data_IF_967808701536
#
_entry.id   IF_967808701536
#
_cell.length_a   1.000
_cell.length_b   1.000
_cell.length_c   1.000
_cell.angle_alpha   90.00
_cell.angle_beta   90.00
_cell.angle_gamma   90.00
#
_symmetry.space_group_name_H-M   'P 1'
#
loop_
_entity.id
_entity.type
_entity.pdbx_description
1 polymer ?
#
# COMPACT_ATOMS: atom_id res chain seq x y z
N UNK A 1 60.13 -45.80 6.03
CA UNK A 1 59.71 -45.84 4.84
C UNK A 1 58.98 -44.33 4.01
N UNK A 2 59.46 -43.56 3.34
CA UNK A 2 58.68 -42.70 3.18
C UNK A 2 57.18 -42.55 2.63
N UNK A 3 56.86 -44.10 2.22
CA UNK A 3 55.74 -44.48 1.26
C UNK A 3 54.88 -45.20 2.60
N UNK A 4 55.39 -45.81 3.55
CA UNK A 4 54.70 -45.96 4.60
C UNK A 4 53.80 -44.89 5.35
N UNK A 5 54.81 -44.03 5.56
CA UNK A 5 54.13 -42.25 6.18
C UNK A 5 53.27 -41.53 5.19
N UNK A 6 53.01 -41.51 3.83
CA UNK A 6 52.59 -41.23 3.25
C UNK A 6 50.92 -42.46 2.89
N UNK A 7 50.98 -43.58 3.09
CA UNK A 7 49.42 -44.19 3.63
C UNK A 7 48.95 -43.94 4.49
N UNK A 8 49.87 -43.27 5.53
CA UNK A 8 49.05 -43.23 6.77
C UNK A 8 48.66 -41.97 6.28
N UNK A 9 49.27 -40.91 6.22
CA UNK A 9 48.47 -39.52 5.90
C UNK A 9 47.16 -39.71 5.32
N UNK A 10 47.29 -40.51 3.84
CA UNK A 10 46.15 -40.57 2.84
C UNK A 10 44.97 -41.18 3.96
N UNK A 11 44.95 -42.69 4.63
CA UNK A 11 44.84 -42.86 5.32
C UNK A 11 43.65 -42.20 6.24
N UNK A 12 44.15 -41.01 7.12
CA UNK A 12 44.50 -40.56 7.99
C UNK A 12 43.29 -39.32 7.14
N UNK A 13 43.17 -38.89 6.64
CA UNK A 13 42.59 -37.80 5.41
C UNK A 13 41.10 -38.95 4.70
N UNK A 14 41.71 -39.98 4.02
CA UNK A 14 39.89 -40.23 3.71
C UNK A 14 38.74 -40.55 4.94
N UNK A 15 39.70 -40.75 5.97
CA UNK A 15 38.84 -41.07 7.46
C UNK A 15 38.12 -39.69 8.20
N UNK A 16 38.64 -38.45 8.01
CA UNK A 16 38.49 -37.62 8.37
C UNK A 16 37.51 -36.65 7.71
N UNK A 17 37.69 -36.93 5.91
CA UNK A 17 36.83 -36.36 5.26
C UNK A 17 35.27 -37.35 4.87
N UNK A 18 35.48 -38.75 5.33
CA UNK A 18 34.33 -39.38 5.39
C UNK A 18 33.46 -39.00 6.96
N UNK A 19 34.54 -38.13 7.40
CA UNK A 19 33.71 -37.97 9.02
C UNK A 19 32.82 -36.54 9.10
N UNK A 20 33.68 -35.63 8.28
CA UNK A 20 33.00 -34.46 7.75
C UNK A 20 32.13 -34.34 6.80
N UNK A 21 31.72 -35.42 5.91
CA UNK A 21 31.06 -35.35 4.72
C UNK A 21 29.96 -35.89 5.60
N UNK A 22 29.47 -37.40 6.50
CA UNK A 22 29.00 -37.16 7.58
C UNK A 22 28.25 -36.56 8.01
N UNK A 23 28.79 -35.71 9.28
CA UNK A 23 28.34 -34.65 10.10
C UNK A 23 28.08 -33.60 9.43
N UNK A 24 28.53 -32.98 7.95
CA UNK A 24 27.76 -32.34 7.42
C UNK A 24 26.25 -32.84 6.78
N UNK A 25 25.92 -33.88 6.60
CA UNK A 25 25.06 -34.24 6.26
C UNK A 25 23.65 -34.83 7.11
N UNK A 26 24.59 -34.75 8.30
CA UNK A 26 22.99 -34.84 9.66
C UNK A 26 23.19 -33.58 10.42
N UNK A 27 24.19 -32.44 10.16
CA UNK A 27 23.47 -31.29 9.85
C UNK A 27 22.34 -30.76 9.52
N UNK A 28 22.80 -30.65 7.80
CA UNK A 28 21.50 -30.32 6.82
C UNK A 28 20.65 -30.74 6.99
N UNK A 29 20.27 -32.28 7.37
CA UNK A 29 19.00 -32.96 8.14
C UNK A 29 18.22 -32.14 8.95
N UNK A 30 18.89 -31.98 9.91
CA UNK A 30 18.81 -31.59 11.34
C UNK A 30 17.84 -30.18 11.49
N UNK A 31 19.18 -29.42 10.36
CA UNK A 31 18.79 -27.70 9.93
C UNK A 31 17.65 -27.99 9.19
N UNK A 32 16.99 -28.54 8.22
CA UNK A 32 16.06 -28.99 7.43
C UNK A 32 15.10 -29.19 8.51
N UNK A 33 14.84 -29.97 8.87
CA UNK A 33 13.64 -29.90 10.54
C UNK A 33 13.40 -28.71 11.15
N UNK A 34 14.77 -28.03 11.42
CA UNK A 34 14.65 -26.73 12.74
C UNK A 34 14.08 -25.42 11.67
N UNK A 35 14.45 -25.61 10.65
CA UNK A 35 14.28 -24.57 9.78
C UNK A 35 12.36 -24.61 9.45
N UNK A 36 12.03 -25.86 9.18
CA UNK A 36 10.51 -26.34 8.83
C UNK A 36 9.79 -25.72 10.71
N UNK A 37 9.93 -26.31 11.42
CA UNK A 37 10.14 -26.15 13.07
C UNK A 37 9.63 -24.23 13.30
N UNK A 38 11.01 -23.94 12.48
CA UNK A 38 10.86 -22.14 12.50
C UNK A 38 9.78 -21.45 11.64
N UNK A 39 8.61 -22.02 10.38
CA UNK A 39 8.40 -21.79 9.64
C UNK A 39 6.44 -22.04 10.46
N UNK A 40 6.46 -23.10 11.14
CA UNK A 40 5.45 -23.91 11.89
C UNK A 40 5.22 -23.42 12.98
N UNK A 41 6.12 -22.08 14.05
CA UNK A 41 6.66 -21.48 15.13
C UNK A 41 6.39 -22.82 16.10
N UNK A 42 7.06 -23.94 16.36
CA UNK A 42 7.18 -24.77 16.93
C UNK A 42 9.06 -25.07 17.35
N UNK A 43 8.82 -25.67 18.67
CA UNK A 43 10.38 -25.46 19.37
C UNK A 43 11.10 -26.22 18.71
N UNK A 44 12.47 -25.89 18.51
CA UNK A 44 13.90 -26.50 18.18
C UNK A 44 14.45 -27.79 19.12
N UNK A 45 14.73 -28.54 18.36
CA UNK A 45 14.64 -30.16 18.66
C UNK A 45 16.43 -30.18 18.67
N UNK A 46 17.10 -29.49 17.83
CA UNK A 46 18.44 -29.81 17.60
C UNK A 46 19.80 -28.73 17.64
N UNK A 47 19.31 -27.30 18.15
CA UNK A 47 20.26 -26.64 18.41
C UNK A 47 21.84 -27.30 18.75
N UNK A 48 21.48 -27.93 19.79
CA UNK A 48 22.79 -28.18 20.69
C UNK A 48 23.73 -28.99 19.90
N UNK A 49 22.70 -30.17 19.69
CA UNK A 49 23.34 -31.09 18.76
C UNK A 49 24.61 -30.72 16.91
N UNK A 50 23.65 -29.89 16.70
CA UNK A 50 24.04 -29.10 15.51
C UNK A 50 25.13 -28.24 15.94
N UNK A 51 25.44 -27.91 16.77
CA UNK A 51 26.55 -26.93 17.47
C UNK A 51 27.56 -27.83 17.48
N UNK A 52 27.75 -28.79 18.03
CA UNK A 52 28.49 -30.08 18.83
C UNK A 52 29.10 -30.14 17.62
N UNK A 53 27.97 -31.00 16.32
CA UNK A 53 28.21 -31.56 14.94
C UNK A 53 29.15 -30.35 14.33
N UNK A 54 28.53 -29.33 13.88
CA UNK A 54 30.23 -28.27 12.98
C UNK A 54 31.05 -27.67 13.98
N UNK A 55 30.88 -27.85 15.00
CA UNK A 55 32.50 -27.91 15.82
C UNK A 55 33.14 -28.75 15.21
N UNK A 56 32.86 -30.30 15.55
CA UNK A 56 33.75 -30.87 15.36
C UNK A 56 34.27 -30.88 13.73
N UNK A 57 33.14 -31.09 12.56
CA UNK A 57 33.45 -30.57 11.49
C UNK A 57 34.89 -29.71 11.26
N UNK A 58 34.65 -28.75 11.95
CA UNK A 58 35.75 -27.75 11.77
C UNK A 58 36.91 -28.07 12.01
N UNK A 59 37.08 -28.58 13.23
CA UNK A 59 38.63 -29.35 13.90
C UNK A 59 38.93 -29.93 12.84
N UNK A 60 38.02 -30.77 12.04
CA UNK A 60 38.62 -32.27 11.21
C UNK A 60 38.80 -31.51 9.75
N UNK A 61 38.11 -30.34 9.59
CA UNK A 61 38.79 -29.64 8.68
C UNK A 61 40.15 -28.99 8.58
N UNK A 62 40.60 -28.18 9.66
CA UNK A 62 41.66 -28.10 10.05
C UNK A 62 42.38 -28.76 9.71
N UNK A 63 42.25 -29.86 10.64
CA UNK A 63 43.01 -30.95 9.84
C UNK A 63 43.87 -31.63 8.57
N UNK A 64 42.47 -32.05 7.79
CA UNK A 64 42.50 -32.00 6.44
C UNK A 64 43.16 -31.17 5.33
N UNK A 65 43.20 -29.72 5.63
CA UNK A 65 43.80 -28.99 5.05
C UNK A 65 45.16 -28.67 5.67
N UNK A 66 45.91 -29.04 6.63
CA UNK A 66 46.85 -29.61 7.43
C UNK A 66 47.98 -30.74 6.87
N UNK A 67 46.74 -31.97 6.51
CA UNK A 67 47.25 -33.27 5.66
C UNK A 67 47.19 -33.01 4.16
N UNK A 68 46.70 -31.78 3.76
CA UNK A 68 46.69 -31.36 2.25
C UNK A 68 47.99 -31.25 1.61
N UNK A 69 48.65 -29.98 2.64
CA UNK A 69 49.84 -29.41 2.61
C UNK A 69 50.92 -30.24 2.79
N UNK A 70 51.00 -31.52 3.70
CA UNK A 70 51.90 -32.55 3.96
C UNK A 70 51.73 -32.87 2.22
N UNK A 71 50.47 -33.95 2.40
CA UNK A 71 50.35 -34.64 1.06
C UNK A 71 51.55 -33.70 -0.26
N UNK A 72 51.29 -32.41 -0.39
CA UNK A 72 51.90 -31.68 -1.23
C UNK A 72 53.35 -31.69 -1.58
N UNK A 73 53.43 -31.70 0.03
CA UNK A 73 54.96 -31.31 0.04
C UNK A 73 55.64 -33.17 -0.21
N UNK A 74 55.00 -33.88 0.49
CA UNK A 74 55.21 -35.02 -0.35
C UNK A 74 55.04 -35.94 -1.86
N UNK A 75 55.03 -34.79 -2.53
CA UNK A 75 54.92 -34.77 -3.81
C UNK A 75 53.58 -35.92 -4.30
N UNK A 76 51.98 -36.17 -3.31
CA UNK A 76 51.52 -36.86 -3.83
C UNK A 76 50.64 -36.67 -4.72
N UNK A 77 50.72 -37.45 -6.09
CA UNK A 77 50.40 -37.30 -7.52
C UNK A 77 48.63 -37.05 -7.58
N UNK A 78 48.15 -36.92 -6.49
CA UNK A 78 46.63 -36.50 -6.20
C UNK A 78 46.54 -35.32 -5.38
N UNK A 79 47.66 -34.66 -5.07
CA UNK A 79 47.18 -33.64 -4.14
C UNK A 79 46.33 -32.69 -4.30
N UNK A 80 46.23 -32.36 -6.01
CA UNK A 80 45.33 -31.12 -5.91
C UNK A 80 43.73 -31.49 -6.16
N UNK A 81 43.65 -32.77 -6.61
CA UNK A 81 42.19 -33.34 -6.52
C UNK A 81 41.78 -33.31 -5.23
N UNK A 82 42.48 -33.96 -4.36
CA UNK A 82 42.00 -33.88 -2.96
C UNK A 82 42.34 -32.59 -2.33
N UNK A 83 43.04 -31.53 -2.69
CA UNK A 83 42.54 -30.53 -2.11
C UNK A 83 41.67 -29.46 -2.75
N UNK A 84 40.89 -29.94 -4.00
CA UNK A 84 39.83 -29.24 -4.54
C UNK A 84 38.55 -30.51 -3.58
N UNK A 85 38.95 -31.16 -3.33
CA UNK A 85 37.66 -32.09 -2.79
C UNK A 85 37.27 -31.48 -0.98
N UNK A 86 38.29 -31.04 -0.62
CA UNK A 86 38.83 -30.26 0.70
C UNK A 86 37.77 -29.03 0.83
N UNK A 87 38.39 -28.49 -0.42
CA UNK A 87 37.66 -27.04 -0.46
C UNK A 87 36.05 -27.23 -0.37
N UNK A 88 35.08 -28.09 -1.86
CA UNK A 88 34.10 -28.29 -1.40
C UNK A 88 33.66 -28.92 -0.06
N UNK A 89 34.14 -29.54 0.85
CA UNK A 89 33.72 -29.63 2.42
C UNK A 89 33.73 -28.62 2.63
N UNK A 90 34.85 -27.86 3.01
CA UNK A 90 34.65 -26.79 3.71
C UNK A 90 33.57 -25.80 2.80
N UNK A 91 33.42 -25.72 1.80
CA UNK A 91 32.36 -24.48 0.89
C UNK A 91 30.66 -24.77 1.91
N UNK A 92 30.59 -26.06 1.79
CA UNK A 92 29.50 -26.66 2.21
C UNK A 92 29.58 -26.52 3.72
N UNK A 93 30.16 -26.85 4.60
CA UNK A 93 30.46 -26.66 5.39
C UNK A 93 30.11 -25.05 6.02
N UNK A 94 30.56 -24.06 5.45
CA UNK A 94 30.33 -22.94 5.65
C UNK A 94 29.14 -22.44 5.39
N UNK A 95 28.12 -23.30 4.61
CA UNK A 95 26.85 -22.95 3.93
C UNK A 95 25.77 -23.11 5.22
N UNK A 96 26.78 -24.33 5.67
CA UNK A 96 25.52 -24.76 7.02
C UNK A 96 25.91 -23.94 8.39
N UNK A 97 27.11 -23.17 8.43
CA UNK A 97 27.22 -22.49 9.80
C UNK A 97 26.68 -21.32 9.24
N UNK A 98 26.28 -20.85 7.99
CA UNK A 98 25.50 -19.07 7.91
C UNK A 98 24.07 -19.87 7.92
N UNK A 99 23.58 -21.01 7.40
CA UNK A 99 21.93 -21.25 7.84
C UNK A 99 21.30 -21.43 9.39
N UNK A 100 23.16 -21.88 9.84
CA UNK A 100 22.64 -22.20 11.59
C UNK A 100 22.94 -21.14 12.43
N UNK A 101 23.22 -20.01 11.93
CA UNK A 101 23.62 -18.72 12.46
C UNK A 101 22.12 -17.81 11.95
N UNK A 102 21.38 -18.10 10.99
CA UNK A 102 20.54 -17.06 10.80
C UNK A 102 19.47 -17.78 11.32
N UNK A 103 19.06 -19.66 11.94
CA UNK A 103 18.08 -19.67 12.34
C UNK A 103 18.11 -19.57 14.25
N UNK A 104 19.69 -19.50 14.22
CA UNK A 104 19.79 -19.74 15.71
C UNK A 104 20.19 -18.37 16.54
N UNK A 105 21.32 -17.96 15.69
CA UNK A 105 22.34 -16.98 16.26
C UNK A 105 21.94 -15.11 16.23
N UNK A 106 20.78 -15.35 15.52
CA UNK A 106 19.97 -14.28 15.63
C UNK A 106 19.10 -13.74 17.39
N UNK A 107 19.38 -14.76 18.19
CA UNK A 107 19.10 -14.09 19.61
C UNK A 107 20.48 -14.17 20.31
N UNK A 108 21.50 -14.10 19.62
CA UNK A 108 22.87 -14.38 20.18
C UNK A 108 23.91 -12.96 20.04
N UNK A 109 23.79 -12.32 19.30
CA UNK A 109 24.79 -11.76 18.75
C UNK A 109 24.83 -10.13 18.98
N UNK A 110 25.38 -10.21 20.96
CA UNK A 110 25.72 -8.51 21.47
C UNK A 110 25.62 -7.36 20.60
N UNK A 111 25.07 -6.89 19.91
CA UNK A 111 24.86 -5.25 20.63
C UNK A 111 23.83 -5.37 21.89
N UNK A 112 24.57 -4.83 22.93
CA UNK A 112 23.67 -4.75 23.97
C UNK A 112 22.36 -3.85 23.69
N UNK A 113 21.62 -3.85 22.62
CA UNK A 113 20.52 -2.73 22.63
C UNK A 113 19.99 -2.62 24.11
N UNK A 114 20.07 -1.34 23.95
CA UNK A 114 18.90 -0.51 25.31
C UNK A 114 17.59 -1.52 25.31
N UNK A 115 17.44 -1.80 26.59
CA UNK A 115 16.06 -2.54 26.60
C UNK A 115 14.62 -1.40 26.12
N UNK A 116 14.07 -1.58 25.20
CA UNK A 116 13.24 -0.56 25.13
C UNK A 116 12.15 -1.14 25.60
N UNK A 117 11.79 -0.32 26.52
CA UNK A 117 10.16 -0.58 27.09
C UNK A 117 8.87 -0.28 25.89
N UNK A 118 8.84 -1.13 25.60
CA UNK A 118 8.29 -1.33 24.26
C UNK A 118 6.40 -1.41 24.32
N UNK A 119 6.12 -1.43 25.64
CA UNK A 119 4.67 -1.46 26.09
C UNK A 119 4.34 0.06 25.59
N UNK A 120 4.66 1.46 26.73
CA UNK A 120 4.76 2.21 26.43
C UNK A 120 4.30 3.07 24.50
N UNK A 121 5.61 2.57 24.07
CA UNK A 121 5.92 2.95 22.76
C UNK A 121 4.74 2.15 21.93
N UNK A 122 3.68 0.99 22.10
CA UNK A 122 3.29 0.10 20.95
C UNK A 122 2.03 0.45 22.09
N UNK A 123 1.86 1.27 23.25
CA UNK A 123 0.53 1.81 23.59
C UNK A 123 0.45 2.96 22.80
N UNK A 124 0.95 3.65 22.85
CA UNK A 124 1.19 5.16 22.27
C UNK A 124 1.08 5.41 21.09
N UNK A 125 1.29 4.46 19.88
CA UNK A 125 1.18 4.06 18.72
C UNK A 125 -0.22 3.41 18.39
N UNK A 126 -0.73 2.80 19.24
CA UNK A 126 -1.64 2.18 19.09
C UNK A 126 -2.94 3.08 19.06
N UNK A 127 -3.09 4.31 20.26
CA UNK A 127 -3.94 5.50 20.62
C UNK A 127 -3.70 6.12 19.00
N UNK A 128 -2.79 6.72 18.45
CA UNK A 128 -2.11 7.11 17.76
C UNK A 128 -3.04 6.80 16.25
N UNK A 129 -2.82 5.18 15.82
CA UNK A 129 -3.58 4.46 14.79
C UNK A 129 -4.77 4.44 15.04
N UNK A 130 -5.29 4.19 16.31
CA UNK A 130 -6.94 4.16 16.07
C UNK A 130 -7.64 5.49 16.61
N UNK A 131 -7.32 6.71 16.24
CA UNK A 131 -7.60 7.83 16.13
C UNK A 131 -8.49 8.12 15.47
N UNK A 132 -9.68 8.64 15.53
CA UNK A 132 -11.68 8.08 14.69
C UNK A 132 -11.11 9.46 14.03
N UNK A 133 -11.05 10.59 14.27
CA UNK A 133 -10.72 12.05 13.63
C UNK A 133 -10.17 11.80 12.51
N UNK A 134 -10.72 12.71 11.76
CA UNK A 134 -10.24 12.32 10.11
C UNK A 134 -10.15 13.93 9.95
N UNK A 135 -9.26 14.81 8.87
CA UNK A 135 -9.02 15.80 8.46
C UNK A 135 -10.08 16.36 7.85
N UNK A 136 -11.15 17.76 8.45
CA UNK A 136 -12.33 18.82 7.79
C UNK A 136 -11.52 19.25 6.78
N UNK A 137 -10.39 19.63 6.03
CA UNK A 137 -10.43 20.12 5.01
C UNK A 137 -9.21 19.17 4.78
N UNK A 138 -9.22 19.59 3.00
CA UNK A 138 -8.14 18.95 2.29
C UNK A 138 -6.10 19.00 2.54
N UNK A 139 -6.04 20.25 3.35
CA UNK A 139 -4.64 20.26 3.59
C UNK A 139 -5.08 19.27 4.90
N UNK A 140 -6.23 19.85 5.84
CA UNK A 140 -5.96 19.03 6.99
C UNK A 140 -6.12 17.59 7.18
N UNK A 141 -6.20 17.05 5.85
CA UNK A 141 -6.06 15.62 5.58
C UNK A 141 -5.10 15.10 4.40
N UNK A 142 -4.00 15.75 4.10
CA UNK A 142 -3.01 15.97 3.27
C UNK A 142 -1.90 16.08 4.76
N UNK A 143 -1.93 16.72 5.69
CA UNK A 143 -1.09 17.02 6.94
C UNK A 143 -1.49 15.51 7.83
N UNK A 144 -2.10 15.01 7.81
CA UNK A 144 -2.62 13.54 8.96
C UNK A 144 -2.01 12.45 7.90
N UNK A 145 -2.30 12.47 6.82
CA UNK A 145 -1.79 11.32 5.83
C UNK A 145 -0.08 11.24 6.09
N UNK A 146 0.50 12.46 5.32
CA UNK A 146 2.15 12.47 5.83
C UNK A 146 2.66 12.46 7.09
N UNK A 147 1.50 12.64 8.20
CA UNK A 147 1.65 12.37 9.89
C UNK A 147 1.72 10.87 9.62
N UNK A 148 0.62 10.16 9.33
CA UNK A 148 0.28 8.59 9.43
C UNK A 148 1.72 8.06 8.45
N UNK A 149 1.99 8.12 7.25
CA UNK A 149 2.96 7.71 7.24
C UNK A 149 4.06 7.64 7.15
N UNK A 150 4.94 8.93 8.00
CA UNK A 150 5.90 9.06 8.86
C UNK A 150 5.64 7.85 9.88
N UNK A 151 5.13 7.95 10.80
CA UNK A 151 4.64 7.07 11.65
C UNK A 151 4.57 5.25 11.18
N UNK A 152 4.40 5.12 10.19
CA UNK A 152 3.93 3.82 9.16
C UNK A 152 5.57 3.27 9.55
N UNK A 153 6.35 4.28 8.88
CA UNK A 153 7.63 3.69 8.40
C UNK A 153 8.53 3.74 9.81
N UNK A 154 7.60 4.53 10.60
CA UNK A 154 8.80 3.99 12.22
C UNK A 154 8.67 2.69 12.72
N UNK A 155 6.85 2.80 12.37
CA UNK A 155 6.40 1.07 12.87
C UNK A 155 7.27 -0.08 11.70
N UNK A 156 7.59 -0.15 10.82
CA UNK A 156 8.04 -0.84 9.91
C UNK A 156 9.62 -1.04 10.27
N UNK A 157 10.39 -0.15 10.83
CA UNK A 157 11.73 0.23 11.29
C UNK A 157 11.82 -0.56 12.81
N UNK A 158 10.78 -0.46 13.54
CA UNK A 158 10.85 -1.03 14.71
C UNK A 158 10.83 -3.19 14.39
N UNK A 159 10.54 -3.61 13.36
CA UNK A 159 10.49 -5.09 13.08
C UNK A 159 12.28 -5.61 13.20
N UNK A 160 13.34 -5.00 12.82
CA UNK A 160 14.85 -4.69 12.94
C UNK A 160 15.53 -4.69 14.48
N UNK A 161 14.38 -4.19 15.48
CA UNK A 161 14.93 -3.85 16.76
C UNK A 161 14.40 -4.60 17.61
N UNK A 162 13.18 -5.44 17.33
CA UNK A 162 11.76 -6.32 18.30
C UNK A 162 12.78 -7.44 17.86
N UNK A 163 13.51 -7.76 18.35
CA UNK A 163 14.34 -9.04 19.46
C UNK A 163 14.33 -9.52 20.72
N UNK A 164 14.30 -11.16 20.78
CA UNK A 164 14.42 -11.56 22.07
C UNK A 164 15.13 -10.55 22.81
N UNK A 165 16.48 -10.21 22.94
CA UNK A 165 17.03 -9.25 23.12
C UNK A 165 16.77 -7.86 24.34
N UNK A 166 15.90 -7.55 22.99
CA UNK A 166 15.21 -6.12 23.26
C UNK A 166 14.05 -6.16 24.67
N UNK A 167 13.60 -7.13 24.59
CA UNK A 167 11.94 -7.43 24.75
C UNK A 167 12.36 -8.76 26.16
N UNK A 168 13.86 -8.76 26.19
CA UNK A 168 14.36 -9.20 27.89
C UNK A 168 13.76 -10.37 28.26
N UNK A 169 12.52 -11.11 27.59
CA UNK A 169 12.69 -12.69 27.74
C UNK A 169 11.51 -13.40 26.58
N UNK A 170 11.85 -14.60 26.26
CA UNK A 170 11.31 -15.27 25.06
C UNK A 170 9.83 -15.10 25.14
N UNK A 171 9.00 -15.25 26.43
CA UNK A 171 7.50 -15.30 26.75
C UNK A 171 7.12 -13.96 25.96
N UNK A 172 8.18 -12.73 26.55
CA UNK A 172 7.52 -11.31 26.24
C UNK A 172 7.64 -10.69 25.17
N UNK A 173 8.76 -11.19 24.61
CA UNK A 173 9.10 -11.20 23.06
C UNK A 173 7.77 -11.98 22.18
N UNK A 174 7.58 -13.36 22.38
CA UNK A 174 6.21 -13.58 21.52
C UNK A 174 4.81 -12.45 21.94
N UNK A 175 4.42 -12.07 23.05
CA UNK A 175 3.34 -11.39 23.42
C UNK A 175 3.54 -9.92 22.70
N UNK A 176 4.42 -9.07 22.46
CA UNK A 176 5.05 -7.76 22.09
C UNK A 176 5.15 -7.96 20.17
N UNK A 177 5.65 -9.02 19.81
CA UNK A 177 5.59 -9.38 18.71
C UNK A 177 4.05 -9.60 17.91
N UNK A 178 3.07 -10.57 18.48
CA UNK A 178 1.63 -10.29 18.42
C UNK A 178 1.24 -8.70 18.21
N UNK A 179 1.50 -8.19 19.59
CA UNK A 179 0.78 -6.66 19.25
C UNK A 179 1.51 -5.77 18.23
N UNK A 180 2.87 -5.79 17.74
CA UNK A 180 3.13 -5.47 16.76
C UNK A 180 2.77 -5.48 15.52
N UNK A 181 2.18 -6.89 15.29
CA UNK A 181 1.48 -7.20 13.95
C UNK A 181 0.34 -6.58 14.01
N UNK A 182 -0.35 -7.13 15.03
CA UNK A 182 -1.64 -6.39 15.22
C UNK A 182 -1.66 -4.98 14.91
N UNK A 183 -0.79 -4.06 15.56
CA UNK A 183 -0.49 -2.23 14.79
C UNK A 183 -0.33 -2.07 13.82
N UNK A 184 0.93 -3.17 13.30
CA UNK A 184 1.42 -2.94 11.80
C UNK A 184 -0.21 -3.06 10.75
N UNK A 185 -0.87 -4.01 11.13
CA UNK A 185 -1.87 -4.47 10.12
C UNK A 185 -3.08 -3.02 10.64
N UNK A 186 -3.16 -2.72 11.64
CA UNK A 186 -4.21 -1.70 12.24
C UNK A 186 -3.77 0.02 11.19
N UNK A 187 -2.43 -0.25 11.05
CA UNK A 187 -1.93 1.23 10.34
C UNK A 187 -1.90 1.00 8.98
N UNK A 188 -2.00 -0.17 8.44
CA UNK A 188 -2.68 -0.38 6.68
C UNK A 188 -3.78 -0.30 6.92
N UNK A 189 -4.92 -0.28 7.58
CA UNK A 189 -5.63 -0.13 7.19
C UNK A 189 -6.16 1.31 7.80
N UNK A 190 -5.88 1.82 8.59
CA UNK A 190 -5.58 3.39 8.84
C UNK A 190 -5.05 4.36 7.83
N UNK A 191 -3.89 3.67 6.99
CA UNK A 191 -3.81 4.37 6.03
C UNK A 191 -4.60 4.48 4.54
N UNK A 192 -5.27 2.61 4.35
CA UNK A 192 -6.32 2.92 3.07
C UNK A 192 -7.30 3.74 3.27
N UNK A 193 -8.18 4.00 4.92
CA UNK A 193 -9.07 4.67 5.01
C UNK A 193 -8.80 6.28 4.42
N UNK A 194 -7.71 6.90 5.21
CA UNK A 194 -7.32 8.28 4.70
C UNK A 194 -7.18 8.15 3.05
N UNK A 195 -6.76 7.10 2.84
CA UNK A 195 -6.44 6.97 0.92
C UNK A 195 -8.02 7.94 0.60
N UNK A 196 -8.71 6.17 0.82
CA UNK A 196 -10.01 6.42 0.42
C UNK A 196 -10.81 7.95 0.38
N UNK A 197 -10.87 8.31 1.84
CA UNK A 197 -11.19 9.77 1.96
C UNK A 197 -10.57 11.18 1.35
N UNK A 198 -9.79 11.08 0.76
CA UNK A 198 -8.78 11.93 -0.04
C UNK A 198 -8.87 11.72 -1.47
N UNK A 199 -8.93 10.34 -1.95
CA UNK A 199 -9.98 10.34 -3.08
C UNK A 199 -11.06 10.46 -3.80
N UNK A 200 -12.46 10.48 -2.64
CA UNK A 200 -13.50 10.96 -1.83
C UNK A 200 -13.43 12.64 -1.97
N UNK A 201 -13.06 13.19 -1.15
CA UNK A 201 -12.34 14.96 -1.15
C UNK A 201 -12.00 15.34 -2.71
N UNK A 202 -11.32 14.55 -2.97
CA UNK A 202 -10.74 15.26 -3.98
C UNK A 202 -11.51 14.86 -5.66
N UNK A 203 -12.49 14.30 -5.55
CA UNK A 203 -13.44 13.93 -6.75
C UNK A 203 -14.73 15.16 -5.70
N UNK A 204 -15.02 15.11 -4.93
CA UNK A 204 -15.69 16.58 -4.71
C UNK A 204 -15.63 17.93 -4.94
N UNK A 205 -14.21 17.98 -4.62
CA UNK A 205 -13.20 19.56 -5.23
C UNK A 205 -13.27 19.34 -6.75
N UNK A 206 -13.26 18.51 -7.54
CA UNK A 206 -13.62 18.15 -9.10
C UNK A 206 -14.56 18.91 -9.60
N UNK A 207 -15.51 18.06 -8.72
CA UNK A 207 -17.21 18.67 -9.24
C UNK A 207 -17.39 19.60 -8.91
N UNK A 208 -16.68 20.49 -7.64
CA UNK A 208 -17.08 21.56 -7.24
C UNK A 208 -16.74 22.66 -8.43
N UNK A 209 -15.28 22.85 -8.70
CA UNK A 209 -14.49 23.22 -9.73
C UNK A 209 -15.53 23.24 -10.63
N UNK A 210 -16.46 22.20 -11.18
CA UNK A 210 -16.94 22.27 -12.31
C UNK A 210 -18.06 22.93 -12.40
N UNK A 211 -18.87 22.85 -11.13
CA UNK A 211 -19.96 23.39 -11.18
C UNK A 211 -19.96 25.28 -10.66
N UNK A 212 -18.70 25.95 -10.52
CA UNK A 212 -18.21 27.05 -10.52
C UNK A 212 -18.23 27.39 -11.84
N UNK A 213 -17.63 26.63 -12.55
CA UNK A 213 -17.47 27.42 -14.10
C UNK A 213 -18.56 27.08 -14.68
N UNK A 214 -18.77 26.03 -14.68
CA UNK A 214 -20.44 25.97 -15.55
C UNK A 214 -21.49 27.10 -14.85
N UNK A 215 -21.77 27.46 -13.39
CA UNK A 215 -22.40 28.59 -13.42
C UNK A 215 -22.06 29.86 -13.65
N UNK A 216 -20.24 30.12 -13.73
CA UNK A 216 -20.20 31.54 -14.41
C UNK A 216 -20.35 31.46 -15.67
N UNK A 217 -20.60 30.29 -16.52
CA UNK A 217 -20.92 30.13 -18.07
C UNK A 217 -22.35 30.62 -18.26
N UNK A 218 -22.82 30.16 -17.25
CA UNK A 218 -24.49 30.34 -17.29
C UNK A 218 -24.85 31.72 -16.85
N UNK A 219 -24.21 32.51 -16.24
CA UNK A 219 -24.34 34.01 -15.49
C UNK A 219 -23.97 34.71 -16.37
N UNK A 220 -23.00 34.52 -17.82
CA UNK A 220 -22.53 35.54 -18.24
C UNK A 220 -23.00 35.02 -20.00
N UNK A 221 -23.94 33.98 -20.30
CA UNK A 221 -24.88 33.60 -21.21
C UNK A 221 -25.67 35.05 -21.15
N UNK A 222 -26.11 35.25 -22.69
CA UNK A 222 -27.50 36.19 -22.60
C UNK A 222 -28.51 34.49 -22.69
N UNK A 223 -29.72 35.44 -21.93
CA UNK A 223 -30.48 34.85 -21.68
C UNK A 223 -32.04 34.91 -22.09
N UNK A 224 -32.02 36.35 -23.54
CA UNK A 224 -32.97 37.17 -23.81
C UNK A 224 -33.40 36.82 -25.22
N UNK A 225 -34.70 36.65 -25.99
CA UNK A 225 -34.88 36.54 -27.15
C UNK A 225 -33.83 36.93 -28.35
N UNK A 226 -32.70 37.13 -27.90
CA UNK A 226 -31.52 36.80 -29.03
C UNK A 226 -30.57 36.42 -28.52
N UNK A 227 -30.79 35.40 -28.02
CA UNK A 227 -29.84 34.08 -27.85
C UNK A 227 -29.48 33.74 -29.13
N UNK A 228 -27.74 33.58 -28.79
CA UNK A 228 -27.03 32.90 -30.02
C UNK A 228 -27.40 31.08 -29.94
N UNK A 229 -28.36 30.98 -31.24
CA UNK A 229 -28.43 29.23 -31.14
C UNK A 229 -29.07 28.12 -30.16
N UNK A 230 -30.21 28.76 -29.68
CA UNK A 230 -31.21 28.27 -28.62
C UNK A 230 -31.37 26.37 -28.79
N UNK A 231 -31.42 25.88 -29.78
CA UNK A 231 -31.14 24.59 -30.09
C UNK A 231 -29.80 23.91 -29.22
N UNK A 232 -28.77 24.06 -29.08
CA UNK A 232 -26.61 23.92 -29.11
C UNK A 232 -27.38 24.21 -27.27
N UNK A 233 -27.40 25.60 -26.91
CA UNK A 233 -27.80 25.77 -25.68
C UNK A 233 -28.30 24.81 -24.53
N UNK A 234 -30.14 24.69 -25.51
CA UNK A 234 -30.51 23.12 -25.20
C UNK A 234 -30.33 21.85 -24.62
N UNK A 235 -29.02 21.74 -25.97
CA UNK A 235 -28.53 20.06 -26.13
C UNK A 235 -27.39 19.52 -24.90
N UNK A 236 -26.77 20.85 -24.85
CA UNK A 236 -25.87 21.65 -23.78
C UNK A 236 -26.12 20.91 -22.60
N UNK A 237 -27.39 21.85 -22.58
CA UNK A 237 -28.11 21.68 -20.63
C UNK A 237 -28.58 20.52 -20.98
N UNK A 238 -29.23 19.71 -21.70
CA UNK A 238 -29.81 18.22 -21.50
C UNK A 238 -28.68 17.22 -21.42
N UNK A 239 -27.79 17.16 -21.77
CA UNK A 239 -26.61 16.32 -21.90
C UNK A 239 -26.05 16.41 -19.81
N UNK A 240 -26.09 17.71 -19.36
CA UNK A 240 -25.72 18.05 -18.79
C UNK A 240 -26.77 17.68 -17.23
N UNK A 241 -27.84 17.08 -17.55
CA UNK A 241 -29.08 16.77 -16.58
C UNK A 241 -28.91 15.40 -16.98
N UNK A 242 -28.43 14.95 -17.89
CA UNK A 242 -28.53 12.93 -17.68
C UNK A 242 -26.91 12.75 -16.83
N UNK A 243 -26.25 13.65 -16.91
CA UNK A 243 -24.79 13.63 -16.02
C UNK A 243 -25.37 13.26 -14.31
N UNK A 244 -26.38 14.48 -14.25
CA UNK A 244 -26.65 14.42 -12.95
C UNK A 244 -27.80 13.56 -12.43
N UNK A 245 -28.80 12.93 -13.45
CA UNK A 245 -29.10 12.10 -13.21
C UNK A 245 -28.62 10.40 -12.50
N UNK A 246 -27.35 10.39 -13.26
CA UNK A 246 -27.10 9.20 -13.01
C UNK A 246 -25.94 9.42 -11.87
N UNK A 247 -26.13 10.37 -11.41
CA UNK A 247 -25.36 10.80 -10.00
C UNK A 247 -25.94 10.94 -9.15
N UNK A 248 -27.32 11.21 -9.27
CA UNK A 248 -28.49 11.14 -8.05
C UNK A 248 -29.40 9.89 -7.55
N UNK A 249 -29.42 8.81 -8.90
CA UNK A 249 -29.28 7.34 -8.56
C UNK A 249 -28.50 6.89 -7.23
N UNK A 250 -27.58 7.41 -6.74
CA UNK A 250 -26.72 7.25 -5.54
C UNK A 250 -27.01 8.29 -4.29
N UNK A 251 -28.12 9.55 -4.79
CA UNK A 251 -28.26 10.08 -3.99
C UNK A 251 -29.43 11.20 -4.01
N UNK A 252 -30.32 11.09 -2.84
CA UNK A 252 -31.44 11.97 -3.06
C UNK A 252 -31.54 13.13 -2.95
N UNK A 253 -31.82 13.90 -3.84
CA UNK A 253 -32.54 15.60 -3.85
C UNK A 253 -33.26 16.16 -2.28
N UNK A 254 -32.51 17.13 -1.94
CA UNK A 254 -33.45 17.80 -0.63
C UNK A 254 -34.50 18.01 -1.12
N UNK A 255 -35.78 17.50 -0.23
CA UNK A 255 -37.01 17.83 -0.42
C UNK A 255 -37.52 19.01 -0.67
N UNK A 256 -36.74 20.06 0.22
CA UNK A 256 -37.43 21.52 -0.05
C UNK A 256 -37.31 21.99 -1.85
N UNK A 257 -36.11 21.68 -2.17
CA UNK A 257 -35.29 21.45 -3.82
C UNK A 257 -36.99 21.20 -4.35
N UNK A 258 -37.07 20.00 -4.23
CA UNK A 258 -37.89 19.34 -5.20
C UNK A 258 -39.29 20.08 -5.18
N UNK A 259 -40.02 20.62 -3.93
CA UNK A 259 -41.07 21.60 -3.68
C UNK A 259 -40.56 22.46 -4.74
N UNK A 260 -39.60 23.15 -4.59
CA UNK A 260 -39.48 24.39 -5.56
C UNK A 260 -39.38 24.27 -6.91
N UNK A 261 -38.56 23.40 -7.48
CA UNK A 261 -38.76 22.80 -8.86
C UNK A 261 -39.95 22.43 -9.09
N UNK A 262 -40.59 21.97 -8.81
CA UNK A 262 -42.53 22.11 -8.65
C UNK A 262 -42.84 23.30 -8.82
N UNK A 263 -43.04 24.44 -7.86
CA UNK A 263 -43.65 25.63 -7.84
C UNK A 263 -43.07 26.23 -9.06
N UNK A 264 -41.75 26.35 -9.37
CA UNK A 264 -41.28 27.07 -10.54
C UNK A 264 -41.78 26.50 -12.07
N UNK A 265 -41.79 25.52 -11.88
CA UNK A 265 -42.46 24.68 -13.22
C UNK A 265 -43.98 25.03 -13.44
N UNK A 266 -44.57 25.35 -12.61
CA UNK A 266 -45.76 26.24 -12.68
C UNK A 266 -46.13 27.48 -12.66
N UNK A 267 -44.90 28.16 -12.77
CA UNK A 267 -45.09 29.86 -12.38
C UNK A 267 -44.55 29.80 -13.96
N UNK A 268 -43.18 28.92 -14.84
CA UNK A 268 -42.83 29.41 -15.98
C UNK A 268 -44.29 28.56 -16.64
N UNK A 269 -45.05 27.60 -16.75
CA UNK A 269 -46.48 27.35 -17.51
C UNK A 269 -47.55 27.69 -17.44
N UNK A 270 -47.67 28.87 -16.38
CA UNK A 270 -48.85 29.70 -16.21
C UNK A 270 -48.03 31.13 -16.85
N UNK A 271 -46.66 31.97 -16.83
CA UNK A 271 -46.11 32.76 -17.93
C UNK A 271 -46.28 32.46 -19.33
N UNK A 272 -46.14 31.14 -19.51
CA UNK A 272 -46.27 30.76 -21.16
C UNK A 272 -47.74 30.76 -21.36
N UNK A 273 -48.90 30.34 -20.67
CA UNK A 273 -49.98 30.57 -21.19
C UNK A 273 -50.62 32.37 -21.27
N UNK A 274 -49.86 32.82 -20.19
CA UNK A 274 -49.72 34.25 -20.49
C UNK A 274 -49.82 35.08 -21.91
N UNK A 275 -47.99 34.42 -22.09
CA UNK A 275 -47.55 34.76 -23.58
C UNK A 275 -48.44 34.09 -24.79
N UNK A 276 -48.95 33.23 -24.67
CA UNK A 276 -49.49 33.09 -26.00
C UNK A 276 -51.01 33.76 -25.84
N UNK A 277 -51.49 34.33 -24.95
CA UNK A 277 -52.46 35.27 -25.13
C UNK A 277 -52.31 36.58 -25.24
N UNK A 278 -50.99 36.96 -24.70
CA UNK A 278 -50.50 38.58 -25.50
C UNK A 278 -50.10 38.25 -27.05
N UNK A 279 -49.60 37.57 -27.31
CA UNK A 279 -49.36 37.48 -28.68
C UNK A 279 -50.81 36.58 -29.36
N UNK A 280 -51.67 36.44 -29.03
CA UNK A 280 -52.90 36.88 -29.92
C UNK A 280 -53.48 38.51 -29.81
N UNK A 281 -53.44 38.90 -28.66
CA UNK A 281 -54.05 39.89 -28.52
C UNK A 281 -53.34 41.04 -29.34
N UNK A 282 -51.93 41.01 -29.62
CA UNK A 282 -51.43 41.00 -30.80
C UNK A 282 -51.62 41.43 -32.53
N UNK A 283 -51.65 40.26 -32.72
CA UNK A 283 -52.18 39.43 -34.04
C UNK A 283 -53.77 40.08 -33.70
N UNK A 284 -54.71 39.90 -33.41
CA UNK A 284 -55.46 40.85 -33.42
C UNK A 284 -55.36 42.28 -33.48
N UNK A 285 -54.94 42.95 -32.79
CA UNK A 285 -54.53 44.28 -32.79
C UNK A 285 -53.96 45.13 -33.97
N UNK A 286 -52.84 43.74 -34.78
CA UNK A 286 -52.01 44.38 -35.93
C UNK A 286 -53.50 44.05 -37.13
N UNK A 287 -53.86 42.88 -36.91
CA UNK A 287 -55.36 42.96 -37.88
C UNK A 287 -55.86 44.36 -37.88
N UNK A 288 -56.63 44.60 -36.66
CA UNK A 288 -57.25 46.00 -36.90
C UNK A 288 -56.67 47.22 -37.16
N UNK A 289 -55.38 47.56 -37.03
CA UNK A 289 -54.51 48.45 -37.55
C UNK A 289 -54.22 48.06 -39.07
N UNK A 290 -54.20 47.09 -39.65
CA UNK A 290 -54.13 47.07 -41.51
C UNK A 290 -55.47 47.02 -41.45
N UNK A 291 -56.68 47.03 -41.24
CA UNK A 291 -57.99 47.08 -41.63
C UNK A 291 -58.07 48.52 -41.63
N UNK A 292 -57.73 49.49 -40.63
CA UNK A 292 -57.39 51.25 -40.57
C UNK A 292 -56.61 51.44 -41.40
N UNK A 293 -54.87 51.44 -41.95
CA UNK A 293 -54.61 51.78 -42.79
C UNK A 293 -54.93 51.30 -44.20
N UNK A 294 -56.31 50.53 -44.20
CA UNK A 294 -56.77 50.11 -45.85
C UNK A 294 -57.56 51.00 -45.82
N UNK A 295 -58.49 51.71 -45.18
CA UNK A 295 -59.53 52.56 -45.09
C UNK A 295 -58.82 54.63 -45.66
N UNK A 296 -59.38 54.60 -46.46
CA UNK A 296 -59.05 56.19 -46.83
C UNK A 296 -59.04 57.26 -45.65
N UNK A 297 -58.16 58.17 -45.35
CA UNK A 297 -58.37 59.55 -44.21
C UNK A 297 -59.54 59.96 -44.66
N UNK A 298 -60.62 59.92 -43.78
CA UNK A 298 -61.74 61.24 -43.75
C UNK A 298 -61.03 62.30 -43.29
N UNK A 299 -60.77 63.63 -44.43
CA UNK A 299 -60.49 64.60 -44.55
C UNK A 299 -61.95 65.82 -44.96
N UNK A 300 -61.80 66.11 -43.16
CA UNK A 300 -62.79 66.88 -42.93
C UNK A 300 -62.39 68.72 -42.99
N UNK A 301 -62.73 69.09 -44.12
CA UNK A 301 -62.57 70.41 -44.78
C UNK A 301 -63.16 71.15 -43.58
N UNK A 302 -62.67 72.33 -43.14
CA UNK A 302 -63.32 72.99 -42.10
C UNK A 302 -63.44 74.22 -43.45
N UNK A 303 -65.07 74.55 -43.37
CA UNK A 303 -64.93 75.74 -44.13
C UNK A 303 -65.07 76.81 -43.07
#
# INVERSE_FOLDING_TARGET
>A
SQASSLAQLVSQMQKNADTVEKDILVAEEMLAVDNENEKKQLPFQHQEQLKIKLGEAEDLLKDLFLDVDKAKKLKHPQAKEIESDVIHLHERWLKDCSIYRDIYEQINDVVLMPRINWEPVFSQKQKDVNREDFGTTMTDLEKQIAAHNIMHQELEAYSSQLCVSSAGSKDKYLTLKKQYNNLLENSKWRRHYLTSLYEYMQGCNKQLLFMEEEQAKIKKQDWSDQMMDPPDVRRQYEQRVEVKEIVNEIYQVDPNTEVEIVRIRKEIQESKKQQADREKLITDVNTDLNILRSEKPKVELKE
#
